data_IF_581840848892
#
_entry.id   IF_581840848892
#
_cell.length_a   1.000
_cell.length_b   1.000
_cell.length_c   1.000
_cell.angle_alpha   90.00
_cell.angle_beta   90.00
_cell.angle_gamma   90.00
#
_symmetry.space_group_name_H-M   'P 1'
#
loop_
_entity.id
_entity.type
_entity.pdbx_description
1 polymer ?
#
# COMPACT_ATOMS: atom_id res chain seq x y z
N UNK A 1 22.66 -11.58 35.44
CA UNK A 1 21.80 -10.91 35.43
C UNK A 1 21.37 -9.86 35.05
N UNK A 2 21.52 -9.02 35.95
CA UNK A 2 21.23 -7.49 36.06
C UNK A 2 21.44 -6.59 35.04
N UNK A 3 22.90 -6.96 34.87
CA UNK A 3 23.27 -6.03 33.64
C UNK A 3 22.29 -6.76 31.97
N UNK A 4 22.37 -7.49 31.84
CA UNK A 4 21.41 -7.66 30.50
C UNK A 4 20.31 -7.33 30.65
N UNK A 5 19.80 -7.10 31.63
CA UNK A 5 18.51 -6.38 31.49
C UNK A 5 18.37 -4.88 31.53
N UNK A 6 19.10 -4.45 32.16
CA UNK A 6 19.91 -2.71 32.43
C UNK A 6 20.48 -2.34 31.09
N UNK A 7 21.28 -2.51 30.10
CA UNK A 7 21.56 -3.29 28.68
C UNK A 7 20.24 -2.77 27.96
N UNK A 8 18.85 -3.97 27.80
CA UNK A 8 17.80 -3.97 27.19
C UNK A 8 17.01 -2.78 27.63
N UNK A 9 16.97 -2.34 28.58
CA UNK A 9 15.94 -0.79 29.22
C UNK A 9 17.06 0.61 28.76
N UNK A 10 18.04 0.32 28.02
CA UNK A 10 19.03 1.41 27.53
C UNK A 10 18.81 1.63 26.17
N UNK A 11 18.74 0.19 25.70
CA UNK A 11 18.52 0.23 24.04
C UNK A 11 17.24 0.81 23.91
N UNK A 12 17.38 1.81 23.06
CA UNK A 12 16.49 2.97 22.36
C UNK A 12 16.20 2.12 21.29
N UNK A 13 16.29 1.76 19.82
CA UNK A 13 16.78 1.14 18.86
C UNK A 13 14.97 -0.02 19.06
N UNK A 14 14.44 -0.28 20.35
CA UNK A 14 12.99 -0.71 19.79
C UNK A 14 12.18 0.82 19.74
N UNK A 15 12.57 1.53 20.46
CA UNK A 15 11.97 2.77 20.65
C UNK A 15 11.76 3.18 19.23
N UNK A 16 13.00 3.54 19.01
CA UNK A 16 12.82 4.18 17.19
C UNK A 16 12.26 2.71 16.01
N UNK A 17 12.31 1.80 16.36
CA UNK A 17 11.59 0.81 15.77
C UNK A 17 10.41 1.17 15.76
N UNK A 18 9.62 1.58 16.46
CA UNK A 18 8.34 2.05 16.36
C UNK A 18 7.99 2.94 16.13
N UNK A 19 8.54 4.40 16.03
CA UNK A 19 8.51 5.67 15.13
C UNK A 19 8.49 5.32 13.63
N UNK A 20 9.70 5.15 13.35
CA UNK A 20 9.83 4.02 11.64
C UNK A 20 8.94 3.21 11.21
N UNK A 21 8.18 2.44 12.58
CA UNK A 21 6.85 1.51 11.92
C UNK A 21 5.93 2.08 11.86
N UNK A 22 5.54 3.59 13.13
CA UNK A 22 4.35 3.84 12.26
C UNK A 22 4.30 5.23 11.01
N UNK A 23 5.69 5.20 10.82
CA UNK A 23 5.88 6.20 9.53
C UNK A 23 5.74 5.07 8.23
N UNK A 24 6.43 3.89 8.14
CA UNK A 24 6.15 2.95 7.05
C UNK A 24 5.05 2.67 7.14
N UNK A 25 3.49 2.48 8.24
CA UNK A 25 2.65 2.25 8.25
C UNK A 25 1.89 2.88 7.31
N UNK A 26 2.12 4.18 7.78
CA UNK A 26 1.22 5.35 6.82
C UNK A 26 1.90 5.62 5.50
N UNK A 27 2.79 4.99 5.06
CA UNK A 27 3.26 5.00 3.70
C UNK A 27 2.39 4.12 3.19
N UNK A 28 2.38 2.83 3.83
CA UNK A 28 1.92 1.51 3.08
C UNK A 28 0.38 1.93 2.90
N UNK A 29 -0.16 2.44 3.87
CA UNK A 29 -1.74 2.66 3.84
C UNK A 29 -1.84 3.49 2.48
N UNK A 30 -1.60 4.69 2.35
CA UNK A 30 -1.38 5.61 1.34
C UNK A 30 -1.20 4.45 -0.29
N UNK A 31 0.00 3.83 -0.01
CA UNK A 31 0.45 3.29 -1.24
C UNK A 31 -0.47 2.19 -1.50
N UNK A 32 -1.50 1.40 -0.81
CA UNK A 32 -2.49 0.09 -0.95
C UNK A 32 -3.10 1.76 -1.30
N UNK A 33 -4.02 2.73 -0.88
CA UNK A 33 -5.53 3.63 -1.15
C UNK A 33 -5.58 3.99 -2.67
N UNK A 34 -3.99 4.35 -3.11
CA UNK A 34 -3.77 4.82 -4.20
C UNK A 34 -3.42 3.88 -5.26
N UNK A 35 -3.16 2.87 -5.38
CA UNK A 35 -2.68 1.70 -6.15
C UNK A 35 -3.82 1.13 -6.58
N UNK A 36 -4.94 0.73 -5.69
CA UNK A 36 -6.45 0.34 -5.69
C UNK A 36 -7.37 1.33 -6.16
N UNK A 37 -7.63 2.51 -6.22
CA UNK A 37 -7.92 3.12 -7.09
C UNK A 37 -7.67 3.54 -8.03
N UNK A 38 -6.44 3.55 -8.30
CA UNK A 38 -5.37 3.59 -10.04
C UNK A 38 -5.88 2.06 -10.68
N UNK A 39 -5.94 1.09 -9.92
CA UNK A 39 -6.02 -0.53 -10.44
C UNK A 39 -7.77 -0.49 -10.97
N UNK A 40 -8.65 0.27 -10.24
CA UNK A 40 -9.88 0.33 -10.26
C UNK A 40 -9.83 1.10 -11.65
N UNK A 41 -9.43 2.00 -11.77
CA UNK A 41 -9.89 2.98 -12.42
C UNK A 41 -9.26 2.52 -14.21
N UNK A 42 -8.35 2.19 -14.42
CA UNK A 42 -7.55 1.74 -15.10
C UNK A 42 -8.28 0.07 -15.83
N UNK A 43 -8.93 -0.76 -15.01
CA UNK A 43 -9.68 -1.19 -14.97
C UNK A 43 -10.98 -1.09 -15.78
N UNK A 44 -11.70 -0.55 -15.20
CA UNK A 44 -12.87 0.48 -15.32
C UNK A 44 -12.83 0.76 -17.10
N UNK A 45 -11.17 1.36 -17.40
CA UNK A 45 -11.03 1.79 -19.02
C UNK A 45 -10.55 0.47 -19.82
N UNK A 46 -10.63 -0.33 -19.39
CA UNK A 46 -10.28 -1.33 -20.30
C UNK A 46 -11.50 -1.78 -20.38
N UNK A 47 -11.98 -1.73 -19.61
CA UNK A 47 -13.90 -2.22 -19.44
C UNK A 47 -14.69 -1.17 -20.49
N UNK A 48 -14.41 -0.47 -20.47
CA UNK A 48 -14.96 0.67 -21.43
C UNK A 48 -14.58 0.36 -23.13
N UNK A 49 -13.37 0.25 -23.04
CA UNK A 49 -12.48 0.28 -24.42
C UNK A 49 -12.96 -1.18 -25.13
N UNK A 50 -12.86 -2.24 -24.51
CA UNK A 50 -14.06 -2.92 -24.53
C UNK A 50 -14.94 -3.71 -25.30
N UNK A 51 -16.26 -3.25 -24.46
CA UNK A 51 -17.57 -2.54 -24.64
C UNK A 51 -17.47 -2.20 -25.63
N UNK A 52 -16.86 -0.73 -26.34
CA UNK A 52 -16.84 0.43 -27.43
C UNK A 52 -16.39 -0.32 -28.57
N UNK A 53 -15.27 -1.82 -29.03
CA UNK A 53 -15.00 -2.21 -29.63
C UNK A 53 -16.37 -3.39 -30.27
N UNK A 54 -16.56 -3.69 -28.97
CA UNK A 54 -17.50 -4.87 -29.18
C UNK A 54 -18.95 -4.60 -29.53
N UNK A 55 -18.82 -3.15 -29.51
CA UNK A 55 -20.52 -2.30 -30.26
C UNK A 55 -19.86 -2.19 -31.70
N UNK A 56 -18.79 -1.68 -32.12
CA UNK A 56 -18.31 -1.65 -33.35
C UNK A 56 -17.94 -2.67 -33.75
N UNK A 57 -17.77 -3.94 -33.51
CA UNK A 57 -17.62 -5.24 -34.53
C UNK A 57 -18.66 -5.59 -34.37
N UNK A 58 -20.27 -5.13 -33.85
CA UNK A 58 -21.83 -6.08 -33.93
C UNK A 58 -22.37 -4.73 -34.43
N UNK A 59 -22.18 -3.41 -35.23
CA UNK A 59 -22.62 -2.45 -36.14
C UNK A 59 -22.50 -3.69 -37.53
N UNK A 60 -23.68 -3.95 -38.21
CA UNK A 60 -23.75 -4.22 -39.94
C UNK A 60 -22.91 -3.60 -40.67
#
# INVERSE_FOLDING_TARGET
MTKIFARFLKDESGATAIEYGLIAALISVAIIGGASSLGSKIGLQFTNLATYLNLTAKTP
#
